data_IF_654771959284
#
_entry.id   IF_654771959284
#
_cell.length_a   1.000
_cell.length_b   1.000
_cell.length_c   1.000
_cell.angle_alpha   90.00
_cell.angle_beta   90.00
_cell.angle_gamma   90.00
#
_symmetry.space_group_name_H-M   'P 1'
#
loop_
_entity.id
_entity.type
_entity.pdbx_description
1 polymer ?
#
# COMPACT_ATOMS: atom_id res chain seq x y z
N UNK A 1 -41.36 24.65 -7.19
CA UNK A 1 -42.14 24.03 -8.28
C UNK A 1 -42.34 22.55 -8.61
N UNK A 2 -41.12 22.52 -9.71
CA UNK A 2 -40.53 21.27 -10.38
C UNK A 2 -40.39 20.09 -9.09
N UNK A 3 -39.79 20.27 -7.99
CA UNK A 3 -39.82 19.33 -7.10
C UNK A 3 -41.42 19.13 -6.30
N UNK A 4 -41.93 20.11 -5.97
CA UNK A 4 -43.47 20.04 -5.56
C UNK A 4 -44.31 18.87 -6.44
N UNK A 5 -44.29 19.42 -8.15
CA UNK A 5 -44.92 18.34 -9.07
C UNK A 5 -44.16 16.95 -9.37
N UNK A 6 -42.85 16.97 -8.70
CA UNK A 6 -42.35 15.19 -8.66
C UNK A 6 -42.98 14.83 -7.11
N UNK A 7 -43.13 15.39 -6.71
CA UNK A 7 -43.42 14.77 -5.22
C UNK A 7 -45.17 14.50 -5.23
N UNK A 8 -45.74 15.39 -6.05
CA UNK A 8 -46.94 14.98 -6.07
C UNK A 8 -47.80 13.90 -6.73
N UNK A 9 -47.05 13.73 -8.16
CA UNK A 9 -46.94 12.55 -8.66
C UNK A 9 -46.13 11.16 -8.50
N UNK A 10 -45.53 11.14 -7.21
CA UNK A 10 -44.98 9.94 -6.93
C UNK A 10 -43.54 9.77 -7.59
N UNK A 11 -43.01 10.29 -8.51
CA UNK A 11 -42.69 10.39 -9.36
C UNK A 11 -41.21 9.56 -8.67
N UNK A 12 -40.62 9.70 -7.32
CA UNK A 12 -39.46 9.76 -6.82
C UNK A 12 -39.27 8.51 -6.20
N UNK A 13 -40.94 7.81 -6.00
CA UNK A 13 -41.27 6.83 -5.59
C UNK A 13 -41.64 5.59 -6.18
N UNK A 14 -41.46 5.71 -7.87
CA UNK A 14 -42.28 5.08 -9.02
C UNK A 14 -41.26 3.46 -8.53
N UNK A 15 -42.26 2.75 -9.21
CA UNK A 15 -41.54 1.55 -9.06
C UNK A 15 -40.51 1.01 -10.61
N UNK A 16 -39.20 0.40 -10.47
CA UNK A 16 -38.46 0.38 -11.50
C UNK A 16 -39.63 -0.25 -12.98
N UNK A 17 -39.49 0.90 -14.12
CA UNK A 17 -39.25 1.14 -14.77
C UNK A 17 -40.91 1.73 -15.37
N UNK A 18 -40.86 2.18 -14.29
CA UNK A 18 -42.25 3.19 -14.48
C UNK A 18 -41.70 4.80 -14.49
N UNK A 19 -40.92 4.68 -13.81
CA UNK A 19 -40.08 6.48 -13.67
C UNK A 19 -40.06 7.05 -14.45
N UNK A 20 -40.15 7.06 -16.10
CA UNK A 20 -40.13 7.74 -17.05
C UNK A 20 -41.43 8.22 -17.16
N UNK A 21 -42.51 7.31 -16.99
CA UNK A 21 -44.06 7.88 -17.70
C UNK A 21 -44.29 8.90 -16.35
N UNK A 22 -43.71 8.66 -15.24
CA UNK A 22 -44.35 9.02 -14.44
C UNK A 22 -43.79 10.47 -13.69
N UNK A 23 -42.41 10.96 -14.14
CA UNK A 23 -41.62 12.09 -14.73
C UNK A 23 -42.27 12.99 -16.26
N UNK A 24 -42.91 12.29 -16.98
CA UNK A 24 -43.76 12.94 -17.92
C UNK A 24 -44.95 13.17 -17.75
N UNK A 25 -45.74 12.82 -16.60
CA UNK A 25 -47.30 13.07 -15.44
C UNK A 25 -46.55 14.36 -14.95
N UNK A 26 -45.27 14.08 -14.34
CA UNK A 26 -44.95 15.42 -13.74
C UNK A 26 -44.52 16.66 -14.49
N UNK A 27 -43.65 16.35 -15.63
CA UNK A 27 -44.13 17.48 -16.25
C UNK A 27 -45.17 18.38 -17.05
N UNK A 28 -45.36 17.34 -17.46
CA UNK A 28 -47.27 17.70 -17.90
C UNK A 28 -48.23 19.13 -16.93
N UNK A 29 -48.00 18.01 -15.29
CA UNK A 29 -48.65 19.22 -14.53
C UNK A 29 -48.01 20.56 -13.97
N UNK A 30 -46.19 20.27 -14.16
CA UNK A 30 -45.50 21.40 -14.38
C UNK A 30 -45.96 22.73 -15.16
N UNK A 31 -45.62 22.22 -16.31
CA UNK A 31 -46.23 22.42 -17.56
C UNK A 31 -47.47 23.33 -17.88
N UNK A 32 -48.86 22.70 -16.66
CA UNK A 32 -49.83 23.65 -16.66
C UNK A 32 -50.42 24.78 -16.29
N UNK A 33 -48.98 24.64 -15.40
CA UNK A 33 -49.34 25.93 -14.35
C UNK A 33 -48.44 26.97 -15.25
N UNK A 34 -48.83 28.59 -15.80
CA UNK A 34 -47.88 29.16 -16.41
C UNK A 34 -47.45 29.46 -14.82
N UNK A 35 -46.17 29.57 -14.93
CA UNK A 35 -44.82 30.00 -13.68
C UNK A 35 -45.39 31.54 -13.03
N UNK A 36 -45.99 31.06 -12.21
CA UNK A 36 -46.29 32.54 -11.31
C UNK A 36 -44.98 33.28 -11.56
N UNK A 37 -45.26 34.80 -11.53
CA UNK A 37 -43.83 35.71 -11.52
C UNK A 37 -43.17 34.74 -10.28
N UNK A 38 -41.93 34.45 -10.16
CA UNK A 38 -41.15 34.59 -9.04
C UNK A 38 -40.71 36.35 -8.84
N UNK A 39 -41.17 36.83 -7.64
CA UNK A 39 -40.82 38.18 -7.90
C UNK A 39 -38.97 37.99 -7.91
N UNK A 40 -38.06 38.59 -8.37
CA UNK A 40 -36.81 38.09 -8.36
C UNK A 40 -36.13 39.18 -7.62
N UNK A 41 -37.19 40.43 -6.89
CA UNK A 41 -36.93 40.96 -6.44
C UNK A 41 -35.34 40.68 -4.68
N UNK A 42 -34.50 41.12 -4.89
CA UNK A 42 -33.40 40.87 -3.85
C UNK A 42 -34.10 40.68 -2.62
N UNK A 43 -35.18 41.32 -2.14
CA UNK A 43 -35.77 40.75 -0.62
C UNK A 43 -36.12 39.69 -1.19
N UNK A 44 -37.20 39.53 -2.05
CA UNK A 44 -38.22 38.36 -2.35
C UNK A 44 -37.28 37.04 -1.85
N UNK A 45 -35.86 37.00 -3.05
CA UNK A 45 -35.18 35.97 -2.59
C UNK A 45 -34.38 35.41 -1.14
N UNK A 46 -34.56 36.57 -0.86
CA UNK A 46 -33.70 36.37 0.62
C UNK A 46 -34.38 36.54 1.71
N UNK A 47 -36.12 36.49 1.87
CA UNK A 47 -37.07 36.08 2.42
C UNK A 47 -37.31 34.88 2.22
N UNK A 48 -37.30 34.14 1.03
CA UNK A 48 -37.11 32.76 0.65
C UNK A 48 -36.23 31.98 1.55
N UNK A 49 -35.45 32.52 1.06
CA UNK A 49 -34.04 31.55 1.61
C UNK A 49 -34.16 31.51 3.26
N UNK A 50 -34.20 32.77 3.93
CA UNK A 50 -34.25 32.64 5.05
C UNK A 50 -35.64 31.98 5.56
N UNK A 51 -36.53 31.88 4.95
CA UNK A 51 -37.82 31.09 5.90
C UNK A 51 -37.43 29.72 5.23
N UNK A 52 -36.63 29.29 4.06
CA UNK A 52 -36.17 27.86 4.47
C UNK A 52 -35.18 27.36 5.08
N UNK A 53 -34.28 28.23 5.27
CA UNK A 53 -33.28 28.10 6.51
C UNK A 53 -34.02 27.81 7.71
N UNK A 54 -34.59 29.10 8.31
CA UNK A 54 -35.40 28.28 9.19
C UNK A 54 -36.54 27.52 9.51
N UNK A 55 -37.45 26.55 8.53
CA UNK A 55 -38.34 25.95 8.18
C UNK A 55 -36.85 24.40 8.54
N UNK A 56 -35.71 24.44 7.39
CA UNK A 56 -34.94 23.26 7.59
C UNK A 56 -34.42 22.87 9.22
N UNK A 57 -34.05 23.82 10.18
CA UNK A 57 -33.57 24.20 11.38
C UNK A 57 -34.52 23.84 12.03
N UNK A 58 -35.73 24.33 12.04
CA UNK A 58 -37.18 23.25 13.18
C UNK A 58 -37.45 21.75 12.28
N UNK A 59 -37.25 21.88 11.45
CA UNK A 59 -37.54 20.21 11.03
C UNK A 59 -36.39 19.12 11.41
N UNK A 60 -34.82 19.60 11.63
CA UNK A 60 -34.01 19.66 11.91
C UNK A 60 -34.20 18.95 13.55
N UNK A 61 -34.69 19.92 14.30
CA UNK A 61 -34.95 20.28 15.79
C UNK A 61 -36.07 19.16 16.17
N UNK A 62 -36.83 18.89 15.00
CA UNK A 62 -37.93 18.27 15.71
C UNK A 62 -37.10 16.71 15.24
N UNK A 63 -36.18 16.33 14.44
CA UNK A 63 -35.77 15.19 13.81
C UNK A 63 -34.81 14.91 14.78
N UNK A 64 -33.71 15.59 15.42
CA UNK A 64 -33.28 15.12 16.64
C UNK A 64 -33.90 15.22 18.32
N UNK A 65 -35.28 15.36 18.15
CA UNK A 65 -35.77 15.09 19.18
C UNK A 65 -37.13 13.92 19.01
N UNK A 66 -36.72 13.29 17.99
CA UNK A 66 -37.43 12.19 17.47
C UNK A 66 -36.58 10.61 17.26
N UNK A 67 -34.94 11.10 17.11
CA UNK A 67 -33.75 10.06 17.01
C UNK A 67 -33.31 10.24 18.17
N UNK A 68 -33.35 9.44 19.41
CA UNK A 68 -32.48 9.24 20.50
C UNK A 68 -30.99 9.37 20.05
N UNK A 69 -30.68 10.60 19.85
CA UNK A 69 -29.27 10.83 19.02
C UNK A 69 -28.15 11.03 20.31
N UNK A 70 -28.47 10.99 21.44
CA UNK A 70 -27.72 11.16 22.94
C UNK A 70 -26.34 9.51 23.17
N UNK A 71 -27.37 8.24 22.64
CA UNK A 71 -26.91 6.73 23.15
C UNK A 71 -25.73 6.71 22.04
N UNK A 72 -25.94 6.43 20.65
CA UNK A 72 -25.24 6.34 19.57
C UNK A 72 -23.96 7.20 19.43
N UNK A 73 -24.25 8.42 19.46
CA UNK A 73 -23.43 9.17 19.55
C UNK A 73 -22.10 9.49 20.70
N UNK A 74 -22.24 8.36 21.72
CA UNK A 74 -21.73 8.54 22.71
C UNK A 74 -20.15 7.20 22.30
N UNK A 75 -21.09 6.27 21.37
CA UNK A 75 -20.75 4.88 21.04
C UNK A 75 -19.38 5.03 20.06
N UNK A 76 -20.14 6.22 19.24
CA UNK A 76 -19.09 6.05 18.25
C UNK A 76 -18.04 7.04 19.06
N UNK A 77 -17.87 8.06 19.44
CA UNK A 77 -16.96 8.31 20.78
C UNK A 77 -15.93 7.44 21.06
N UNK A 78 -16.94 6.48 21.80
CA UNK A 78 -16.10 5.66 22.37
C UNK A 78 -15.28 4.38 21.57
N UNK A 79 -15.81 4.25 20.20
CA UNK A 79 -15.11 3.82 19.18
C UNK A 79 -13.92 4.20 18.60
N UNK A 80 -14.32 5.40 18.74
CA UNK A 80 -13.33 6.76 17.93
C UNK A 80 -11.64 6.93 19.23
N UNK A 81 -11.96 6.77 20.38
CA UNK A 81 -11.24 6.90 21.23
C UNK A 81 -10.28 5.52 21.07
N UNK A 82 -10.94 4.61 21.76
CA UNK A 82 -10.58 3.21 21.36
C UNK A 82 -9.34 2.63 19.91
N UNK A 83 -10.07 2.85 18.96
CA UNK A 83 -9.59 3.04 17.57
C UNK A 83 -8.12 3.95 18.02
N UNK A 84 -8.10 5.50 18.49
CA UNK A 84 -6.98 6.27 18.63
C UNK A 84 -6.08 5.59 19.22
N UNK A 85 -6.51 4.76 20.63
CA UNK A 85 -5.44 4.16 21.27
C UNK A 85 -4.47 3.09 20.47
N UNK A 86 -5.50 2.14 20.02
CA UNK A 86 -5.23 0.84 19.56
C UNK A 86 -3.93 1.33 18.39
N UNK A 87 -4.24 2.23 17.62
CA UNK A 87 -3.06 2.62 16.82
C UNK A 87 -1.49 3.03 17.31
N UNK A 88 -1.85 4.36 18.77
CA UNK A 88 -0.38 4.62 19.74
C UNK A 88 -0.14 2.80 19.75
N UNK A 89 -0.59 1.92 20.57
CA UNK A 89 -0.60 0.98 21.09
C UNK A 89 0.83 0.07 19.91
N UNK A 90 -0.43 -0.05 18.70
CA UNK A 90 0.50 -0.67 17.74
C UNK A 90 2.04 0.09 17.37
N UNK A 91 1.79 1.90 17.28
CA UNK A 91 3.49 2.48 16.90
C UNK A 91 4.20 1.69 18.02
N UNK A 92 3.96 1.55 19.06
CA UNK A 92 4.94 1.33 20.59
C UNK A 92 5.10 -0.15 20.06
N UNK A 93 4.19 -0.89 19.89
CA UNK A 93 4.49 -2.63 19.80
C UNK A 93 5.69 -2.80 18.62
N UNK A 94 5.10 -1.82 16.96
CA UNK A 94 6.27 -1.82 16.51
C UNK A 94 7.57 -1.25 16.38
N UNK A 95 7.80 -0.16 17.38
CA UNK A 95 8.98 -0.01 17.83
C UNK A 95 10.20 -1.23 18.65
N UNK A 96 9.07 -1.22 19.43
CA UNK A 96 9.46 -2.52 20.37
C UNK A 96 10.19 -3.90 19.35
N UNK A 97 9.37 -3.94 18.47
CA UNK A 97 10.29 -5.37 17.69
C UNK A 97 11.48 -4.65 17.10
N UNK A 98 11.38 -3.76 16.81
CA UNK A 98 12.67 -3.39 15.85
C UNK A 98 14.14 -3.65 16.88
N UNK A 99 13.63 -3.75 17.75
CA UNK A 99 15.10 -3.70 19.40
C UNK A 99 15.88 -5.24 18.72
N UNK A 100 14.67 -6.34 18.74
CA UNK A 100 15.35 -7.45 18.73
C UNK A 100 15.68 -8.17 17.09
N UNK A 101 15.54 -7.76 16.33
CA UNK A 101 15.65 -7.86 14.80
C UNK A 101 17.03 -7.17 14.71
N UNK A 102 17.81 -5.87 15.39
CA UNK A 102 18.58 -5.26 14.98
C UNK A 102 19.74 -6.07 16.30
N UNK A 103 19.39 -6.75 17.11
CA UNK A 103 20.52 -7.58 17.98
C UNK A 103 20.71 -8.99 17.15
N UNK A 104 19.28 -9.55 16.03
CA UNK A 104 20.27 -10.53 15.60
C UNK A 104 21.10 -10.27 14.09
N UNK A 105 20.65 -9.22 13.39
CA UNK A 105 21.48 -8.60 12.73
C UNK A 105 22.76 -8.53 12.44
N UNK A 106 23.36 -7.69 14.07
CA UNK A 106 24.39 -7.79 14.62
C UNK A 106 25.64 -9.28 15.07
N UNK A 107 24.32 -9.85 14.98
CA UNK A 107 24.86 -11.24 15.24
C UNK A 107 25.45 -11.86 14.02
N UNK A 108 24.66 -11.73 12.99
CA UNK A 108 25.14 -11.95 11.67
C UNK A 108 26.08 -11.78 10.81
N UNK A 109 26.47 -10.30 11.42
CA UNK A 109 27.35 -9.34 10.72
C UNK A 109 28.83 -9.93 11.57
N UNK A 110 28.61 -10.04 12.99
CA UNK A 110 30.10 -10.42 13.18
C UNK A 110 30.44 -12.04 12.83
N UNK A 111 29.10 -12.98 12.81
CA UNK A 111 29.55 -14.31 12.27
C UNK A 111 29.71 -14.24 10.58
N UNK A 112 29.42 -13.42 9.64
CA UNK A 112 30.01 -12.59 8.89
C UNK A 112 31.19 -12.42 8.40
N UNK A 113 31.70 -11.67 9.47
CA UNK A 113 33.19 -10.87 9.98
C UNK A 113 34.28 -12.13 9.91
N UNK A 114 34.08 -12.53 11.17
CA UNK A 114 34.63 -14.19 11.37
C UNK A 114 35.03 -15.26 10.31
N UNK A 115 34.12 -15.57 9.62
CA UNK A 115 33.92 -16.25 8.11
C UNK A 115 34.66 -15.68 7.34
N UNK A 116 34.68 -14.61 7.18
CA UNK A 116 35.99 -13.57 6.09
C UNK A 116 36.83 -13.24 6.75
N UNK A 117 37.32 -13.11 7.87
CA UNK A 117 38.64 -13.21 8.29
C UNK A 117 39.55 -14.86 8.04
N UNK A 118 39.13 -15.36 8.75
CA UNK A 118 39.55 -17.24 8.10
C UNK A 118 39.27 -16.96 7.08
N UNK A 119 38.37 -16.81 5.87
CA UNK A 119 38.57 -16.84 4.62
C UNK A 119 39.96 -16.17 4.30
N UNK A 120 40.22 -14.83 4.63
CA UNK A 120 41.50 -14.14 4.53
C UNK A 120 42.63 -14.89 4.83
N UNK A 121 42.58 -15.40 6.01
CA UNK A 121 43.73 -16.02 6.53
C UNK A 121 44.38 -17.09 5.84
N UNK A 122 43.10 -18.01 5.12
CA UNK A 122 43.46 -19.33 4.06
C UNK A 122 44.04 -18.75 3.20
N UNK A 123 43.48 -17.67 2.63
CA UNK A 123 44.13 -17.13 1.14
C UNK A 123 45.48 -16.55 1.41
N UNK A 124 46.22 -16.14 2.94
CA UNK A 124 47.29 -15.21 3.50
C UNK A 124 48.31 -16.73 3.27
N UNK A 125 47.97 -17.72 4.32
CA UNK A 125 48.77 -19.28 3.87
C UNK A 125 49.11 -19.39 2.56
N UNK A 126 48.14 -19.41 1.75
CA UNK A 126 48.48 -20.33 0.84
C UNK A 126 49.23 -19.17 -0.63
N UNK A 127 48.85 -17.91 -0.11
CA UNK A 127 50.10 -17.03 -0.62
C UNK A 127 51.38 -17.03 -0.05
N UNK A 128 51.51 -17.11 1.30
CA UNK A 128 53.04 -17.78 1.69
C UNK A 128 53.55 -19.01 1.58
N UNK A 129 52.22 -19.58 1.51
CA UNK A 129 53.11 -21.02 0.68
C UNK A 129 53.28 -21.54 -0.81
N UNK A 130 53.04 -20.28 -1.51
CA UNK A 130 53.10 -20.15 -3.09
C UNK A 130 54.64 -19.37 -2.67
N UNK A 131 55.00 -18.37 -1.67
CA UNK A 131 56.80 -17.86 -1.93
C UNK A 131 56.91 -18.61 -1.42
N UNK A 132 58.19 -19.84 -1.65
CA UNK A 132 58.96 -21.19 -0.87
C UNK A 132 59.92 -21.15 -2.10
N UNK A 133 60.67 -21.21 -1.81
CA UNK A 133 61.97 -20.76 -2.66
C UNK A 133 62.63 -21.58 -3.69
N UNK A 134 62.37 -20.86 -4.94
CA UNK A 134 62.80 -20.59 -6.12
C UNK A 134 63.30 -19.21 -6.28
N UNK A 135 64.74 -19.01 -7.37
CA UNK A 135 65.40 -17.57 -7.47
C UNK A 135 64.79 -16.39 -8.95
N UNK A 136 65.02 -15.16 -8.02
CA UNK A 136 66.14 -14.42 -9.03
C UNK A 136 64.60 -13.45 -10.36
N UNK A 137 65.09 -12.32 -9.59
CA UNK A 137 64.88 -11.35 -10.35
C UNK A 137 62.94 -10.85 -11.28
N UNK A 138 62.86 -10.08 -10.91
CA UNK A 138 63.24 -8.20 -11.43
C UNK A 138 61.87 -7.58 -10.73
N UNK A 139 62.76 -6.63 -10.15
CA UNK A 139 62.77 -5.17 -9.30
C UNK A 139 61.16 -4.72 -9.98
N UNK A 140 60.34 -4.00 -9.20
CA UNK A 140 59.02 -2.96 -9.58
C UNK A 140 58.77 -2.29 -8.88
N UNK A 141 59.19 -1.79 -7.84
CA UNK A 141 58.38 -0.72 -6.44
C UNK A 141 57.43 -0.27 -7.17
N UNK A 142 57.14 0.76 -6.29
CA UNK A 142 56.40 1.71 -5.81
C UNK A 142 55.09 1.99 -5.35
N UNK A 143 54.71 2.30 -4.39
CA UNK A 143 54.03 2.99 -3.09
C UNK A 143 52.54 3.88 -4.41
N UNK A 144 51.44 3.53 -3.56
CA UNK A 144 50.33 4.46 -2.70
C UNK A 144 50.41 6.00 -3.81
N UNK A 145 48.88 6.47 -3.96
CA UNK A 145 48.28 7.52 -3.59
C UNK A 145 46.49 7.47 -4.12
N UNK A 146 46.22 7.90 -2.42
CA UNK A 146 44.37 8.44 -1.96
C UNK A 146 43.99 9.20 -3.04
N UNK A 147 42.97 9.10 -3.31
CA UNK A 147 41.75 10.11 -3.40
C UNK A 147 40.51 9.71 -3.45
N UNK A 148 39.51 10.25 -2.59
CA UNK A 148 38.79 10.10 -1.44
C UNK A 148 37.28 9.97 -2.59
N UNK A 149 36.57 10.15 -1.62
CA UNK A 149 34.97 10.35 -2.01
C UNK A 149 34.35 11.36 -2.58
N UNK A 150 33.41 11.11 -3.74
CA UNK A 150 32.01 11.89 -3.72
C UNK A 150 31.26 11.39 -4.77
N UNK A 151 30.03 11.58 -4.13
CA UNK A 151 28.54 10.70 -5.45
C UNK A 151 28.75 11.31 -6.95
N UNK A 152 27.56 10.51 -7.33
CA UNK A 152 26.94 10.71 -8.11
C UNK A 152 25.94 9.96 -8.92
N UNK A 153 24.74 9.54 -9.28
CA UNK A 153 23.69 9.53 -10.15
C UNK A 153 24.18 9.98 -11.72
N UNK A 154 23.99 8.47 -12.24
CA UNK A 154 23.86 9.13 -13.89
C UNK A 154 23.98 7.26 -15.18
N UNK A 155 22.95 7.37 -15.17
CA UNK A 155 22.67 6.64 -16.55
C UNK A 155 24.17 6.06 -17.58
N UNK A 156 23.55 4.88 -18.27
CA UNK A 156 24.03 4.79 -19.08
C UNK A 156 25.13 3.84 -19.84
N UNK A 157 25.12 2.69 -20.74
CA UNK A 157 25.63 2.30 -21.69
C UNK A 157 26.78 1.14 -21.56
N UNK A 158 26.81 0.22 -21.86
CA UNK A 158 27.06 -0.85 -22.44
C UNK A 158 28.62 -1.80 -22.50
N UNK A 159 28.41 -3.01 -23.38
CA UNK A 159 29.66 -3.65 -23.48
C UNK A 159 29.29 -5.14 -22.63
N UNK A 160 29.27 -6.14 -23.66
CA UNK A 160 30.37 -6.46 -24.76
C UNK A 160 29.62 -8.13 -24.70
N UNK A 161 29.68 -8.69 -26.16
CA UNK A 161 30.11 -9.62 -26.94
C UNK A 161 30.21 -10.88 -26.74
N UNK A 162 29.26 -11.78 -26.93
CA UNK A 162 30.05 -13.23 -28.10
C UNK A 162 28.82 -13.40 -28.94
N UNK A 163 28.94 -13.56 -29.72
CA UNK A 163 28.69 -14.08 -31.19
C UNK A 163 29.58 -14.68 -32.11
N UNK A 164 29.43 -16.28 -32.34
CA UNK A 164 30.63 -16.67 -33.43
C UNK A 164 29.66 -16.35 -35.12
N UNK A 165 30.75 -16.01 -36.38
CA UNK A 165 30.12 -15.94 -37.29
C UNK A 165 30.16 -17.08 -38.12
N UNK A 166 29.52 -17.75 -39.25
CA UNK A 166 30.21 -18.04 -40.44
C UNK A 166 29.04 -17.02 -40.91
N UNK A 167 29.23 -16.58 -42.66
CA UNK A 167 30.93 -16.88 -43.22
C UNK A 167 29.64 -17.30 -44.77
N UNK A 168 29.84 -16.42 -45.52
CA UNK A 168 30.53 -16.96 -46.73
C UNK A 168 29.59 -15.66 -47.86
N UNK A 169 30.52 -14.34 -48.22
CA UNK A 169 31.28 -14.35 -49.24
C UNK A 169 30.48 -14.07 -50.94
N UNK A 170 30.12 -12.67 -51.12
CA UNK A 170 30.86 -11.82 -51.97
C UNK A 170 30.48 -12.25 -53.11
N UNK A 171 30.39 -10.85 -53.80
CA UNK A 171 30.73 -10.53 -55.55
C UNK A 171 29.82 -9.44 -55.64
N UNK A 172 30.70 -8.34 -55.96
CA UNK A 172 30.04 -7.15 -56.22
C UNK A 172 30.47 -6.91 -57.62
N UNK A 173 29.79 -6.53 -58.75
CA UNK A 173 30.93 -6.41 -60.20
C UNK A 173 29.91 -4.90 -60.58
N UNK A 174 30.92 -3.84 -60.61
CA UNK A 174 31.52 -2.98 -61.21
C UNK A 174 29.75 -2.37 -61.83
N UNK A 175 29.70 -0.96 -61.99
CA UNK A 175 29.59 0.15 -62.82
C UNK A 175 30.11 0.15 -64.35
N UNK A 176 29.41 0.45 -65.30
CA UNK A 176 29.89 0.24 -67.26
C UNK A 176 28.52 1.63 -67.36
N UNK A 177 29.43 2.63 -67.19
CA UNK A 177 28.51 3.69 -68.24
C UNK A 177 28.39 3.79 -69.85
N UNK A 178 27.42 3.70 -70.79
CA UNK A 178 27.30 3.37 -72.17
C UNK A 178 26.08 4.25 -72.76
N UNK A 179 26.80 5.66 -73.11
CA UNK A 179 25.84 6.70 -73.69
C UNK A 179 25.69 6.09 -75.06
N UNK A 180 24.24 5.82 -75.17
CA UNK A 180 23.82 5.77 -77.25
C UNK A 180 22.50 6.47 -77.43
N UNK A 181 22.23 7.32 -77.32
CA UNK A 181 21.03 8.15 -78.23
C UNK A 181 20.84 6.93 -79.69
N UNK A 182 19.68 7.01 -80.06
CA UNK A 182 18.61 6.26 -81.19
C UNK A 182 17.42 5.86 -80.39
N UNK A 183 16.18 6.14 -81.53
CA UNK A 183 14.96 6.24 -81.26
C UNK A 183 14.27 5.04 -81.88
N UNK A 184 13.11 4.76 -81.23
CA UNK A 184 11.44 4.26 -81.95
C UNK A 184 11.26 3.04 -82.17
N UNK A 185 10.60 2.19 -81.24
CA UNK A 185 10.13 0.96 -81.77
C UNK A 185 9.15 0.80 -80.67
N UNK A 186 7.74 1.33 -81.07
CA UNK A 186 6.19 0.88 -81.26
C UNK A 186 6.42 -0.34 -80.44
N UNK A 187 5.89 -1.17 -79.37
CA UNK A 187 5.01 -2.40 -78.51
C UNK A 187 3.93 -1.77 -77.67
N UNK A 188 2.74 -1.92 -78.30
CA UNK A 188 1.57 -2.43 -77.79
C UNK A 188 1.62 -2.29 -76.14
N UNK A 189 1.16 -1.04 -75.71
CA UNK A 189 0.55 -0.72 -74.32
C UNK A 189 -0.44 -2.24 -74.18
N UNK A 190 -0.10 -3.10 -73.73
CA UNK A 190 -0.89 -4.35 -72.88
C UNK A 190 -1.78 -3.66 -71.82
N UNK A 191 -3.14 -3.33 -71.73
CA UNK A 191 -3.57 -2.70 -70.53
C UNK A 191 -3.79 -3.73 -69.38
N UNK A 192 -2.90 -4.21 -68.32
CA UNK A 192 -3.09 -5.05 -66.95
C UNK A 192 -1.74 -4.73 -66.42
N UNK A 193 -2.12 -3.73 -65.64
CA UNK A 193 -1.58 -3.99 -64.14
C UNK A 193 -2.09 -3.22 -63.11
N UNK A 194 -3.24 -2.63 -63.38
CA UNK A 194 -3.90 -1.80 -62.47
C UNK A 194 -4.17 -2.86 -61.24
N UNK A 195 -5.22 -3.90 -61.46
CA UNK A 195 -6.13 -5.17 -60.75
C UNK A 195 -5.28 -5.72 -60.02
N UNK A 196 -3.71 -5.91 -60.62
CA UNK A 196 -2.72 -6.53 -59.34
C UNK A 196 -2.16 -5.81 -58.44
N UNK A 197 -1.62 -4.46 -58.78
CA UNK A 197 -1.11 -3.39 -57.94
C UNK A 197 -2.38 -3.35 -57.04
N UNK A 198 -3.64 -3.06 -56.85
CA UNK A 198 -5.13 -2.82 -56.31
C UNK A 198 -4.68 -3.63 -55.26
N UNK A 199 -4.88 -5.17 -55.90
CA UNK A 199 -4.75 -6.41 -55.20
C UNK A 199 -3.90 -6.75 -53.72
N UNK A 200 -2.76 -6.09 -54.14
CA UNK A 200 -1.68 -6.55 -53.20
C UNK A 200 -1.69 -5.66 -52.67
N UNK A 201 -2.16 -4.20 -52.38
CA UNK A 201 -2.17 -3.01 -51.56
C UNK A 201 -3.47 -3.48 -50.54
N UNK A 202 -4.45 -4.12 -50.90
CA UNK A 202 -5.38 -4.62 -49.97
C UNK A 202 -5.18 -5.80 -49.01
N UNK A 203 -4.30 -6.93 -49.68
CA UNK A 203 -3.99 -8.08 -49.12
C UNK A 203 -2.45 -7.44 -48.18
N UNK A 204 -1.77 -6.46 -47.94
CA UNK A 204 -1.18 -5.77 -47.20
C UNK A 204 -1.36 -5.08 -45.95
N UNK A 205 -2.57 -4.61 -46.17
CA UNK A 205 -4.17 -3.77 -45.56
C UNK A 205 -4.42 -4.77 -44.56
N UNK A 206 -4.98 -5.70 -45.42
CA UNK A 206 -5.48 -7.08 -44.58
C UNK A 206 -4.60 -7.70 -43.41
N UNK A 207 -3.49 -7.66 -43.48
CA UNK A 207 -1.80 -7.90 -42.76
C UNK A 207 -1.93 -7.33 -41.70
N UNK A 208 -2.06 -5.86 -41.92
CA UNK A 208 -2.18 -4.53 -40.96
C UNK A 208 -3.36 -4.88 -39.90
N UNK A 209 -4.55 -4.97 -40.55
CA UNK A 209 -5.34 -4.60 -39.49
C UNK A 209 -5.26 -6.32 -38.96
N UNK A 210 -5.66 -6.91 -39.17
CA UNK A 210 -4.84 -8.34 -38.58
C UNK A 210 -3.94 -8.59 -37.46
N UNK A 211 -2.09 -7.45 -37.72
CA UNK A 211 -1.50 -7.25 -36.66
C UNK A 211 -2.24 -6.74 -35.77
N UNK A 212 -3.37 -5.32 -35.86
CA UNK A 212 -3.77 -4.91 -34.77
C UNK A 212 -5.05 -5.27 -33.93
N UNK A 213 -5.66 -6.04 -34.70
CA UNK A 213 -6.70 -7.34 -34.12
C UNK A 213 -5.67 -8.38 -32.63
N UNK A 214 -4.48 -8.64 -33.31
CA UNK A 214 -3.87 -9.99 -32.68
C UNK A 214 -2.77 -9.03 -31.24
N UNK A 215 -2.84 -7.80 -31.63
CA UNK A 215 -2.05 -7.24 -30.54
C UNK A 215 -3.44 -6.45 -29.51
N UNK A 216 -4.26 -6.22 -30.10
CA UNK A 216 -5.44 -5.94 -28.83
C UNK A 216 -6.23 -7.11 -28.39
N UNK A 217 -5.87 -7.93 -29.02
CA UNK A 217 -6.02 -9.68 -27.77
C UNK A 217 -5.42 -9.75 -27.47
N UNK A 218 -4.08 -9.76 -27.52
CA UNK A 218 -3.22 -9.88 -26.80
C UNK A 218 -3.21 -8.94 -25.21
N UNK A 219 -3.37 -7.90 -25.87
CA UNK A 219 -3.72 -6.84 -24.55
C UNK A 219 -4.54 -6.84 -23.72
N UNK A 220 -5.52 -7.54 -23.97
CA UNK A 220 -6.86 -7.13 -23.34
C UNK A 220 -6.56 -8.81 -22.68
N UNK A 221 -6.04 -10.17 -23.28
CA UNK A 221 -5.98 -11.26 -22.29
C UNK A 221 -4.57 -10.99 -21.49
N UNK A 222 -3.64 -10.08 -21.28
CA UNK A 222 -2.87 -9.30 -20.62
C UNK A 222 -3.47 -8.50 -19.45
N UNK A 223 -4.34 -8.19 -19.94
CA UNK A 223 -5.05 -7.11 -18.47
C UNK A 223 -5.61 -7.77 -18.22
N UNK A 224 -6.75 -8.91 -18.60
CA UNK A 224 -7.16 -10.19 -17.69
C UNK A 224 -6.82 -10.81 -16.87
N UNK A 225 -5.35 -11.33 -17.35
CA UNK A 225 -4.42 -12.11 -16.55
C UNK A 225 -3.61 -11.18 -15.12
N UNK A 226 -3.54 -9.57 -15.47
CA UNK A 226 -3.60 -8.84 -14.32
C UNK A 226 -4.18 -8.36 -13.50
N UNK A 227 -6.06 -8.27 -13.42
CA UNK A 227 -7.02 -7.83 -12.96
C UNK A 227 -7.40 -9.84 -11.94
N UNK A 228 -7.12 -10.77 -12.35
CA UNK A 228 -6.81 -12.13 -11.78
C UNK A 228 -6.08 -12.03 -10.76
N UNK A 229 -4.74 -11.80 -11.07
CA UNK A 229 -3.68 -11.98 -10.01
C UNK A 229 -3.81 -10.77 -9.06
N UNK A 230 -4.25 -9.60 -9.64
CA UNK A 230 -4.98 -8.51 -8.31
C UNK A 230 -5.78 -9.46 -7.85
N UNK A 231 -7.14 -10.01 -8.04
CA UNK A 231 -8.39 -10.25 -7.38
C UNK A 231 -7.89 -11.67 -6.51
N UNK A 232 -6.80 -12.02 -6.69
CA UNK A 232 -6.15 -13.29 -5.64
C UNK A 232 -5.58 -12.91 -4.97
N UNK A 233 -4.83 -11.43 -5.24
CA UNK A 233 -4.03 -10.94 -4.27
C UNK A 233 -5.16 -10.49 -2.77
N UNK A 234 -5.87 -9.79 -3.09
CA UNK A 234 -7.10 -8.68 -2.67
C UNK A 234 -8.13 -10.14 -1.77
N UNK A 235 -8.43 -10.93 -2.81
CA UNK A 235 -9.00 -12.20 -1.71
C UNK A 235 -7.60 -12.96 -0.47
N UNK A 236 -6.77 -13.06 -0.71
CA UNK A 236 -5.43 -13.45 0.49
C UNK A 236 -5.77 -12.41 1.23
N UNK A 237 -6.13 -11.10 1.36
CA UNK A 237 -5.56 -10.19 2.22
C UNK A 237 -6.60 -10.04 3.69
N UNK A 238 -7.67 -10.38 3.09
CA UNK A 238 -8.70 -10.18 4.24
C UNK A 238 -8.25 -12.22 5.33
N UNK A 239 -7.76 -13.03 4.75
CA UNK A 239 -7.45 -14.18 5.48
C UNK A 239 -6.05 -13.56 6.15
N UNK A 240 -5.06 -13.10 5.20
CA UNK A 240 -3.92 -13.04 6.79
C UNK A 240 -4.35 -12.23 7.27
N UNK A 241 -5.12 -11.05 7.22
CA UNK A 241 -5.99 -9.86 8.02
C UNK A 241 -6.42 -10.43 9.29
N UNK A 242 -6.94 -11.43 8.86
CA UNK A 242 -7.87 -12.60 10.11
C UNK A 242 -6.93 -13.08 11.09
N UNK A 243 -5.76 -13.91 10.21
CA UNK A 243 -4.81 -14.57 10.79
C UNK A 243 -3.95 -13.35 11.72
N UNK A 244 -3.49 -11.98 11.78
CA UNK A 244 -3.01 -11.20 12.53
C UNK A 244 -3.95 -11.25 13.83
N UNK A 245 -5.23 -10.77 13.45
CA UNK A 245 -5.89 -10.14 14.27
C UNK A 245 -6.04 -11.39 15.43
N UNK A 246 -5.83 -12.84 14.75
CA UNK A 246 -5.94 -13.67 15.88
C UNK A 246 -4.92 -14.31 16.59
N UNK A 247 -3.77 -14.10 16.13
CA UNK A 247 -2.15 -13.86 16.91
C UNK A 247 -2.12 -12.97 17.78
N UNK A 248 -2.74 -11.36 17.48
CA UNK A 248 -2.72 -10.42 18.25
C UNK A 248 -3.78 -10.60 19.45
N UNK A 249 -4.57 -11.46 19.32
CA UNK A 249 -5.81 -11.29 20.73
C UNK A 249 -4.98 -12.39 21.27
N UNK A 250 -4.34 -13.32 20.71
CA UNK A 250 -4.02 -14.77 21.93
C UNK A 250 -2.78 -14.08 22.42
N UNK A 251 -1.88 -13.20 21.76
CA UNK A 251 -0.92 -12.47 22.40
C UNK A 251 -1.24 -11.29 23.60
N UNK A 252 -2.53 -10.55 23.88
CA UNK A 252 -2.56 -9.82 24.10
C UNK A 252 -3.79 -10.50 25.81
N UNK A 253 -4.03 -11.58 25.38
CA UNK A 253 -4.59 -12.59 26.54
C UNK A 253 -3.72 -13.37 27.30
N UNK A 254 -2.63 -13.84 26.84
CA UNK A 254 -1.58 -14.26 27.59
C UNK A 254 -0.73 -12.88 28.25
N UNK A 255 -0.64 -12.11 27.68
CA UNK A 255 -0.49 -10.79 28.33
C UNK A 255 -1.13 -10.39 29.80
N UNK A 256 -2.48 -10.37 29.37
CA UNK A 256 -3.44 -9.95 30.57
C UNK A 256 -2.90 -11.51 31.45
N UNK A 257 -3.09 -12.50 31.42
CA UNK A 257 -2.85 -13.59 32.38
C UNK A 257 -1.66 -13.30 32.82
N UNK A 258 -0.60 -13.01 32.63
CA UNK A 258 0.73 -12.87 33.18
C UNK A 258 0.58 -11.91 33.59
N UNK A 259 -0.30 -10.72 33.52
CA UNK A 259 -0.40 -9.35 34.54
C UNK A 259 -1.18 -9.81 35.84
N UNK A 260 -2.14 -10.44 35.42
CA UNK A 260 -3.11 -11.15 36.73
C UNK A 260 -2.19 -11.85 37.45
N UNK A 261 -1.68 -13.12 37.08
CA UNK A 261 -0.72 -13.65 37.86
C UNK A 261 0.45 -13.14 38.88
N UNK A 262 0.99 -11.67 38.13
CA UNK A 262 2.16 -11.26 38.56
C UNK A 262 1.29 -9.91 39.93
N UNK A 263 0.13 -9.55 39.47
CA UNK A 263 -0.53 -8.73 40.28
C UNK A 263 -0.63 -9.64 41.76
N UNK A 264 -1.35 -10.95 41.37
CA UNK A 264 -2.20 -11.77 42.52
C UNK A 264 -0.99 -11.82 43.38
N UNK A 265 0.60 -12.39 42.79
CA UNK A 265 1.69 -12.55 43.83
C UNK A 265 1.88 -11.47 44.42
N UNK A 266 2.03 -10.30 44.13
CA UNK A 266 2.19 -9.29 44.35
C UNK A 266 1.29 -8.84 45.64
N UNK A 267 0.10 -9.14 45.47
CA UNK A 267 -0.96 -9.12 46.82
C UNK A 267 -0.65 -10.00 47.93
N UNK A 268 -0.38 -11.24 47.19
CA UNK A 268 0.02 -11.94 48.06
C UNK A 268 1.04 -11.83 49.08
N UNK A 269 2.64 -11.47 48.36
CA UNK A 269 3.31 -11.01 49.42
C UNK A 269 3.07 -9.76 50.16
N UNK A 270 2.69 -8.62 49.49
CA UNK A 270 2.41 -7.49 50.65
C UNK A 270 1.41 -7.83 51.89
N UNK A 271 0.25 -8.74 51.44
CA UNK A 271 -0.50 -9.47 52.98
C UNK A 271 0.47 -10.30 53.52
N UNK A 272 1.45 -11.10 52.88
CA UNK A 272 2.49 -11.93 54.23
C UNK A 272 3.32 -10.94 54.56
N UNK A 273 3.49 -9.85 53.88
CA UNK A 273 4.46 -8.51 54.63
C UNK A 273 3.73 -7.71 55.61
N UNK A 274 2.73 -7.74 55.64
CA UNK A 274 1.84 -7.03 56.95
C UNK A 274 1.35 -8.16 57.90
N UNK A 275 1.31 -9.64 57.66
CA UNK A 275 0.79 -10.58 58.76
C UNK A 275 2.43 -9.95 59.72
N UNK A 276 3.45 -9.97 58.85
CA UNK A 276 4.81 -10.39 59.45
C UNK A 276 5.13 -9.01 60.57
N UNK A 277 4.49 -8.32 59.85
CA UNK A 277 4.25 -6.33 60.60
C UNK A 277 3.79 -6.30 61.57
N UNK A 278 2.70 -7.25 61.76
CA UNK A 278 1.72 -7.55 62.61
C UNK A 278 2.16 -8.32 63.80
N UNK A 279 2.66 -9.25 63.50
CA UNK A 279 2.98 -10.35 64.72
C UNK A 279 4.50 -9.53 65.48
N UNK A 280 5.60 -8.65 64.63
CA UNK A 280 6.01 -8.10 65.13
C UNK A 280 5.96 -7.06 66.16
N UNK A 281 4.93 -6.24 65.79
CA UNK A 281 4.09 -5.16 66.35
C UNK A 281 3.50 -6.21 67.84
N UNK A 282 2.69 -6.61 67.92
CA UNK A 282 2.43 -8.00 68.79
C UNK A 282 3.65 -8.38 69.92
N UNK A 283 4.56 -8.87 69.50
CA UNK A 283 5.81 -8.73 70.18
C UNK A 283 6.31 -8.26 70.57
N UNK A 284 6.38 -6.87 70.28
CA UNK A 284 6.84 -5.46 70.83
C UNK A 284 5.96 -5.27 72.13
N UNK A 285 4.72 -4.81 71.77
CA UNK A 285 3.43 -4.65 72.81
C UNK A 285 3.79 -5.96 73.82
N UNK A 286 4.26 -7.23 73.97
CA UNK A 286 4.23 -7.79 74.91
C UNK A 286 5.35 -7.73 75.96
N UNK A 287 6.55 -7.57 74.95
CA UNK A 287 7.82 -7.14 75.52
C UNK A 287 7.81 -5.53 76.72
N UNK A 288 6.93 -4.66 75.39
CA UNK A 288 6.18 -3.49 76.76
C UNK A 288 6.13 -3.97 77.88
N UNK A 289 4.52 -4.46 77.72
CA UNK A 289 4.17 -4.87 78.95
C UNK A 289 4.78 -5.81 80.12
N UNK A 290 5.96 -6.58 79.85
CA UNK A 290 6.59 -6.82 80.62
C UNK A 290 7.26 -6.31 81.27
N UNK A 291 8.24 -5.44 80.41
CA UNK A 291 9.13 -4.20 81.45
C UNK A 291 8.28 -3.52 82.00
N UNK A 292 7.01 -2.88 81.43
CA UNK A 292 6.14 -2.03 83.00
C UNK A 292 5.55 -2.57 83.90
N UNK A 293 5.46 -4.44 83.79
CA UNK A 293 5.17 -5.16 84.78
C UNK A 293 6.00 -5.22 85.75
N UNK A 294 7.62 -5.22 85.52
CA UNK A 294 8.67 -5.44 85.74
C UNK A 294 9.14 -3.87 87.09
N UNK A 295 8.60 -3.27 86.44
CA UNK A 295 9.11 -1.53 86.78
C UNK A 295 8.05 -1.62 88.21
N UNK A 296 6.70 -1.76 87.85
CA UNK A 296 6.09 -2.09 89.47
C UNK A 296 5.96 -2.65 90.54
N UNK A 297 7.04 -3.99 89.68
CA UNK A 297 7.07 -4.23 90.94
C UNK A 297 8.47 -3.85 91.73
N UNK A 298 9.45 -3.19 91.42
CA UNK A 298 10.29 -2.55 91.96
C UNK A 298 10.35 -1.62 93.07
N UNK A 299 9.15 -0.95 92.61
CA UNK A 299 8.82 0.19 93.10
C UNK A 299 7.98 0.27 94.09
#
# INVERSE_FOLDING_TARGET
MCATAVTTVGAHLAAWGQGEKMYERAAALFNEKPSRPFDTTAKNIKDHFSNMIKNFKKTDGVAASRSGASETQTEVDALLMDASSAMEDSKLLAAGAKAPQSKKDKALLRAGETVRRSALQRLSVRRAAATGPTSAAAAGAVTLSDRGAEGGDGSGGDRSFRRPHNGEDEAEEEDDEGDADGPSAHLEVSPRPVDSRRRRREEAQDEKDKAVFEMIERSVSERKSAEDRRAAAVERRPRLEENRLQHEKLVHEHAVAECATSEAARAQAAAAAAANAAAERAERARSMELLSALILRVT
#
